data_IF_616360887153
#
_entry.id   IF_616360887153
#
_cell.length_a   1.000
_cell.length_b   1.000
_cell.length_c   1.000
_cell.angle_alpha   90.00
_cell.angle_beta   90.00
_cell.angle_gamma   90.00
#
_symmetry.space_group_name_H-M   'P 1'
#
loop_
_entity.id
_entity.type
_entity.pdbx_description
1 polymer ?
#
# COMPACT_ATOMS: atom_id res chain seq x y z
N UNK A 1 -14.30 36.01 -27.78
CA UNK A 1 -14.56 36.05 -29.25
C UNK A 1 -14.57 34.79 -30.12
N UNK A 2 -15.83 33.98 -30.52
CA UNK A 2 -16.84 34.52 -31.09
C UNK A 2 -15.74 33.60 -32.32
N UNK A 3 -16.52 32.76 -33.02
CA UNK A 3 -17.51 32.22 -32.82
C UNK A 3 -17.24 30.91 -34.25
N UNK A 4 -18.44 29.34 -33.91
CA UNK A 4 -19.22 29.02 -34.64
C UNK A 4 -18.70 28.88 -36.49
N UNK A 5 -18.47 27.89 -37.18
CA UNK A 5 -20.01 26.61 -37.27
C UNK A 5 -20.02 25.98 -38.33
N UNK A 6 -19.49 24.78 -38.33
CA UNK A 6 -21.02 23.97 -39.28
C UNK A 6 -21.34 23.95 -40.52
N UNK A 7 -21.03 23.07 -40.39
CA UNK A 7 -22.36 22.63 -41.67
C UNK A 7 -22.27 22.32 -43.33
N UNK A 8 -22.91 20.70 -43.97
CA UNK A 8 -23.89 20.60 -45.03
C UNK A 8 -22.94 19.93 -46.35
N UNK A 9 -22.79 19.29 -46.45
CA UNK A 9 -23.62 18.43 -47.41
C UNK A 9 -23.67 18.88 -48.88
N UNK A 10 -23.46 18.81 -49.82
CA UNK A 10 -24.37 18.67 -51.45
C UNK A 10 -23.35 17.87 -52.22
N UNK A 11 -23.93 17.04 -53.60
CA UNK A 11 -24.91 16.52 -54.44
C UNK A 11 -24.56 16.00 -55.39
N UNK A 12 -25.32 14.91 -55.93
CA UNK A 12 -24.97 14.45 -57.82
C UNK A 12 -24.08 14.30 -58.49
N UNK A 13 -24.23 13.05 -58.41
CA UNK A 13 -25.67 12.62 -59.40
C UNK A 13 -24.79 12.34 -61.32
N UNK A 14 -25.46 10.78 -61.98
CA UNK A 14 -25.50 10.47 -62.92
C UNK A 14 -24.27 9.59 -63.51
N UNK A 15 -23.89 8.77 -63.55
CA UNK A 15 -25.38 7.61 -64.91
C UNK A 15 -24.31 7.48 -66.47
N UNK A 16 -25.17 5.83 -66.64
CA UNK A 16 -24.47 5.70 -67.80
C UNK A 16 -25.53 4.44 -68.09
N UNK A 17 -26.07 4.34 -68.86
CA UNK A 17 -26.68 2.55 -69.85
C UNK A 17 -25.86 2.60 -71.22
N UNK A 18 -26.62 0.87 -71.21
CA UNK A 18 -26.77 0.57 -72.78
C UNK A 18 -27.20 -0.82 -71.84
N UNK A 19 -27.93 -1.20 -71.95
CA UNK A 19 -28.89 -2.10 -73.52
C UNK A 19 -28.33 -3.06 -73.88
N UNK A 20 -28.90 -3.96 -73.80
CA UNK A 20 -29.32 -5.35 -75.02
C UNK A 20 -30.06 -6.44 -74.39
N UNK A 21 -31.56 -6.90 -75.05
CA UNK A 21 -32.44 -7.48 -75.48
C UNK A 21 -32.67 -9.17 -75.10
N UNK A 22 -34.22 -9.34 -74.69
CA UNK A 22 -35.23 -9.69 -74.68
C UNK A 22 -34.65 -11.28 -76.05
N UNK A 23 -35.16 -12.39 -75.54
CA UNK A 23 -36.32 -13.30 -76.29
C UNK A 23 -36.51 -14.36 -75.34
N UNK A 24 -37.99 -14.84 -74.88
CA UNK A 24 -38.85 -15.33 -74.95
C UNK A 24 -38.81 -16.78 -74.34
N UNK A 25 -39.78 -17.38 -73.14
CA UNK A 25 -40.06 -18.57 -73.34
C UNK A 25 -40.75 -19.02 -71.90
N UNK A 26 -42.15 -18.83 -72.17
CA UNK A 26 -43.68 -19.37 -71.35
C UNK A 26 -43.25 -20.75 -71.14
N UNK A 27 -42.98 -21.01 -69.97
CA UNK A 27 -43.89 -22.29 -69.20
C UNK A 27 -43.68 -22.43 -67.90
N UNK A 28 -45.23 -22.14 -67.31
CA UNK A 28 -45.19 -22.32 -65.79
C UNK A 28 -45.52 -24.16 -65.64
N UNK A 29 -44.85 -24.12 -64.55
CA UNK A 29 -45.83 -25.33 -63.83
C UNK A 29 -44.43 -25.55 -62.07
N UNK A 30 -45.43 -25.00 -61.10
CA UNK A 30 -44.59 -25.17 -59.91
C UNK A 30 -43.39 -25.94 -59.55
N UNK A 31 -42.44 -25.18 -58.81
CA UNK A 31 -42.06 -25.61 -57.69
C UNK A 31 -41.32 -24.43 -57.07
N UNK A 32 -41.37 -23.33 -56.17
CA UNK A 32 -40.27 -23.16 -55.43
C UNK A 32 -39.12 -22.52 -55.95
N UNK A 33 -38.03 -21.75 -54.85
CA UNK A 33 -37.35 -20.75 -54.92
C UNK A 33 -35.77 -21.07 -54.26
N UNK A 34 -35.08 -21.02 -55.60
CA UNK A 34 -33.43 -20.70 -55.06
C UNK A 34 -32.39 -21.40 -54.08
N UNK A 35 -31.55 -21.69 -54.55
CA UNK A 35 -30.06 -21.61 -53.83
C UNK A 35 -28.94 -21.39 -55.03
N UNK A 36 -29.11 -20.23 -54.77
CA UNK A 36 -27.51 -19.23 -55.04
C UNK A 36 -26.47 -19.66 -54.28
N UNK A 37 -25.57 -20.51 -54.24
CA UNK A 37 -24.39 -20.81 -53.38
C UNK A 37 -23.13 -19.40 -53.55
N UNK A 38 -23.22 -18.64 -52.91
CA UNK A 38 -21.82 -17.79 -52.77
C UNK A 38 -21.51 -18.25 -51.94
N UNK A 39 -19.78 -19.05 -52.23
CA UNK A 39 -18.86 -19.62 -51.78
C UNK A 39 -18.12 -18.28 -51.18
N UNK A 40 -17.85 -18.70 -49.77
CA UNK A 40 -16.33 -17.55 -49.01
C UNK A 40 -15.59 -18.67 -48.17
N UNK A 41 -14.43 -18.68 -48.70
CA UNK A 41 -13.75 -19.96 -47.52
C UNK A 41 -12.57 -18.85 -47.12
N UNK A 42 -12.63 -19.46 -46.05
CA UNK A 42 -11.40 -19.07 -44.79
C UNK A 42 -11.84 -19.14 -42.82
N UNK A 43 -11.05 -19.91 -42.36
CA UNK A 43 -10.66 -21.00 -41.93
C UNK A 43 -11.56 -21.07 -40.49
N UNK A 44 -11.97 -22.56 -39.50
CA UNK A 44 -11.93 -22.97 -38.70
C UNK A 44 -13.08 -22.50 -37.42
N UNK A 45 -14.05 -22.70 -38.06
CA UNK A 45 -15.72 -22.92 -37.69
C UNK A 45 -16.64 -23.27 -39.04
N UNK A 46 -17.01 -25.31 -38.06
CA UNK A 46 -18.21 -26.06 -38.82
C UNK A 46 -18.82 -25.99 -37.77
N UNK A 47 -20.06 -25.16 -37.37
CA UNK A 47 -20.99 -25.65 -36.87
C UNK A 47 -22.33 -25.42 -37.75
N UNK A 48 -23.06 -26.79 -38.86
CA UNK A 48 -24.45 -26.34 -39.02
C UNK A 48 -25.60 -26.50 -38.27
N UNK A 49 -26.32 -25.29 -38.37
CA UNK A 49 -27.33 -25.08 -37.76
C UNK A 49 -28.66 -25.55 -38.70
N UNK A 50 -28.97 -26.53 -38.37
CA UNK A 50 -29.73 -27.25 -39.26
C UNK A 50 -31.08 -27.43 -38.09
N UNK A 51 -32.38 -26.58 -38.31
CA UNK A 51 -33.21 -26.94 -37.20
C UNK A 51 -34.40 -27.46 -37.66
N UNK A 52 -34.61 -28.54 -37.17
CA UNK A 52 -35.84 -29.47 -37.23
C UNK A 52 -36.63 -29.98 -35.77
N UNK A 53 -37.35 -29.34 -35.66
CA UNK A 53 -37.87 -29.52 -34.29
C UNK A 53 -39.13 -30.68 -34.37
N UNK A 54 -38.88 -31.59 -33.62
CA UNK A 54 -39.92 -32.22 -33.23
C UNK A 54 -39.82 -32.92 -31.62
N UNK A 55 -40.99 -32.03 -30.65
CA UNK A 55 -41.29 -32.99 -29.23
C UNK A 55 -40.10 -33.84 -28.77
N UNK A 56 -40.53 -33.37 -27.06
CA UNK A 56 -40.41 -33.97 -25.80
C UNK A 56 -39.23 -33.97 -25.11
N UNK A 57 -39.24 -33.44 -23.85
CA UNK A 57 -38.21 -33.70 -22.71
C UNK A 57 -36.98 -32.63 -23.01
N UNK A 58 -37.05 -31.49 -22.01
CA UNK A 58 -36.05 -30.88 -21.74
C UNK A 58 -35.26 -31.30 -20.83
N UNK A 59 -34.07 -32.02 -21.33
CA UNK A 59 -32.96 -32.45 -20.42
C UNK A 59 -32.09 -31.86 -20.30
N UNK A 60 -31.70 -30.73 -19.21
CA UNK A 60 -30.72 -29.98 -19.05
C UNK A 60 -29.72 -30.73 -20.02
N UNK A 61 -29.06 -30.03 -21.10
CA UNK A 61 -27.73 -29.68 -21.26
C UNK A 61 -26.51 -30.51 -20.37
N UNK A 62 -26.15 -31.42 -19.81
CA UNK A 62 -25.02 -32.07 -19.80
C UNK A 62 -23.77 -31.37 -20.47
N UNK A 63 -23.99 -29.91 -19.81
CA UNK A 63 -22.28 -29.49 -19.95
C UNK A 63 -21.42 -31.01 -20.03
N UNK A 64 -21.09 -31.63 -21.15
CA UNK A 64 -20.10 -32.78 -21.57
C UNK A 64 -19.10 -32.07 -20.36
N UNK A 65 -18.68 -32.72 -19.10
CA UNK A 65 -17.52 -32.46 -18.32
C UNK A 65 -16.73 -33.94 -18.74
N UNK A 66 -16.21 -33.75 -19.96
CA UNK A 66 -15.03 -34.15 -20.58
C UNK A 66 -13.85 -33.91 -19.44
N UNK A 67 -14.30 -35.35 -18.97
CA UNK A 67 -13.34 -35.93 -17.40
C UNK A 67 -11.78 -35.73 -18.07
N UNK A 68 -11.28 -34.51 -18.49
CA UNK A 68 -9.86 -34.39 -18.68
C UNK A 68 -8.91 -35.31 -17.30
N UNK A 69 -8.47 -36.37 -17.56
CA UNK A 69 -7.62 -36.75 -16.77
C UNK A 69 -6.72 -35.77 -16.09
N UNK A 70 -6.63 -36.50 -14.76
CA UNK A 70 -6.52 -35.10 -13.45
C UNK A 70 -5.41 -34.30 -13.83
N UNK A 71 -5.03 -33.19 -14.78
CA UNK A 71 -3.79 -32.19 -14.90
C UNK A 71 -3.97 -31.84 -13.50
N UNK A 72 -2.25 -32.13 -13.51
CA UNK A 72 -1.74 -32.38 -11.48
C UNK A 72 -2.39 -29.98 -11.59
N UNK A 73 -2.04 -29.61 -12.53
CA UNK A 73 -2.23 -28.13 -12.34
C UNK A 73 -4.03 -27.61 -11.74
N UNK A 74 -4.70 -28.36 -12.57
CA UNK A 74 -6.23 -27.94 -12.09
C UNK A 74 -6.88 -28.70 -10.62
N UNK A 75 -5.77 -29.42 -9.63
CA UNK A 75 -6.81 -29.89 -8.11
C UNK A 75 -7.23 -28.76 -7.69
N UNK A 76 -8.66 -28.48 -6.99
CA UNK A 76 -9.10 -27.91 -6.51
C UNK A 76 -9.83 -26.55 -7.37
N UNK A 77 -9.61 -26.48 -8.64
CA UNK A 77 -9.99 -25.62 -9.60
C UNK A 77 -11.68 -25.45 -10.04
N UNK A 78 -12.32 -24.35 -10.12
CA UNK A 78 -13.53 -24.43 -10.27
C UNK A 78 -13.57 -24.18 -11.84
N UNK A 79 -12.51 -23.60 -12.46
CA UNK A 79 -12.29 -22.86 -13.98
C UNK A 79 -10.89 -23.11 -14.30
N UNK A 80 -10.69 -24.42 -15.44
CA UNK A 80 -9.19 -24.78 -15.29
C UNK A 80 -9.57 -24.28 -16.99
N UNK A 81 -8.06 -24.09 -17.62
CA UNK A 81 -7.43 -23.57 -18.94
C UNK A 81 -5.98 -24.41 -18.98
N UNK A 82 -6.30 -25.11 -20.23
CA UNK A 82 -4.92 -25.94 -20.80
C UNK A 82 -3.71 -25.02 -20.58
N UNK A 83 -3.84 -23.76 -21.30
CA UNK A 83 -2.33 -22.85 -20.98
C UNK A 83 -2.11 -22.22 -19.68
N UNK A 84 -3.61 -21.55 -19.40
CA UNK A 84 -3.35 -20.55 -18.27
C UNK A 84 -3.81 -21.74 -16.86
N UNK A 85 -3.54 -22.64 -16.62
CA UNK A 85 -3.71 -23.82 -15.59
C UNK A 85 -5.18 -23.00 -14.75
N UNK A 86 -5.24 -22.93 -13.38
CA UNK A 86 -5.97 -22.39 -13.19
C UNK A 86 -6.53 -20.96 -13.29
N UNK A 87 -7.92 -20.86 -13.28
CA UNK A 87 -8.34 -19.30 -13.64
C UNK A 87 -8.95 -19.06 -12.43
N UNK A 88 -9.91 -20.11 -11.65
CA UNK A 88 -10.75 -19.41 -10.42
C UNK A 88 -10.79 -20.97 -9.64
N UNK A 89 -10.21 -21.06 -8.27
CA UNK A 89 -10.30 -21.32 -7.65
C UNK A 89 -11.65 -21.92 -6.78
N UNK A 90 -11.81 -23.26 -6.09
CA UNK A 90 -12.88 -23.34 -5.23
C UNK A 90 -12.73 -22.89 -3.88
N UNK A 91 -13.76 -22.13 -3.17
CA UNK A 91 -13.94 -21.39 -2.03
C UNK A 91 -12.71 -21.98 -0.92
N UNK A 92 -12.86 -21.33 -0.12
CA UNK A 92 -11.49 -21.46 0.58
C UNK A 92 -10.02 -21.50 0.34
N UNK A 93 -10.15 -21.62 -1.10
CA UNK A 93 -8.46 -21.71 -1.69
C UNK A 93 -7.91 -20.61 -2.09
N UNK A 94 -6.76 -20.98 -2.19
CA UNK A 94 -5.72 -19.06 -2.76
C UNK A 94 -5.47 -19.51 -4.13
N UNK A 95 -5.70 -18.68 -5.11
CA UNK A 95 -5.07 -18.27 -6.92
C UNK A 95 -3.76 -17.69 -6.23
N UNK A 96 -2.70 -19.19 -6.56
CA UNK A 96 -1.41 -18.49 -6.67
C UNK A 96 -1.15 -18.47 -8.29
N UNK A 97 -0.14 -17.54 -8.93
CA UNK A 97 0.57 -17.28 -10.03
C UNK A 97 1.94 -17.96 -10.06
N UNK A 98 2.18 -18.82 -10.64
CA UNK A 98 3.34 -19.59 -11.05
C UNK A 98 3.62 -19.06 -12.15
N UNK A 99 4.86 -18.94 -11.63
CA UNK A 99 6.06 -18.19 -13.05
C UNK A 99 7.05 -19.47 -13.42
N UNK A 100 6.97 -20.33 -14.24
CA UNK A 100 7.69 -21.44 -14.88
C UNK A 100 8.66 -20.81 -16.22
N UNK A 101 10.05 -20.50 -16.33
CA UNK A 101 10.73 -19.92 -17.37
C UNK A 101 9.47 -18.75 -17.84
N UNK A 102 8.83 -18.96 -19.04
CA UNK A 102 8.14 -18.29 -20.02
C UNK A 102 6.57 -18.30 -20.01
N UNK A 103 6.37 -19.15 -19.14
CA UNK A 103 4.79 -19.96 -18.58
C UNK A 103 4.37 -19.06 -17.66
N UNK A 104 3.41 -18.44 -17.26
CA UNK A 104 2.59 -18.68 -15.80
C UNK A 104 1.41 -18.75 -15.85
N UNK A 105 1.44 -19.70 -14.53
CA UNK A 105 -0.39 -20.48 -14.79
C UNK A 105 -1.05 -20.42 -13.42
N UNK A 106 -2.41 -20.56 -13.23
CA UNK A 106 -2.85 -20.49 -11.68
C UNK A 106 -2.57 -21.85 -10.87
N UNK A 107 -2.50 -22.03 -10.18
CA UNK A 107 -2.41 -23.14 -8.75
C UNK A 107 -3.55 -22.84 -7.98
N UNK A 108 -4.15 -23.89 -7.34
CA UNK A 108 -4.93 -23.40 -5.98
C UNK A 108 -4.38 -23.98 -4.95
N UNK A 109 -4.14 -23.15 -3.91
CA UNK A 109 -2.99 -23.74 -2.73
C UNK A 109 -4.37 -23.15 -1.53
N UNK A 110 -4.20 -24.49 -0.38
CA UNK A 110 -4.72 -24.21 0.98
C UNK A 110 -4.26 -22.90 1.73
N UNK A 111 -2.57 -23.27 1.87
CA UNK A 111 -1.70 -21.56 2.31
C UNK A 111 -0.84 -21.15 1.23
N UNK A 112 -0.45 -20.25 1.44
CA UNK A 112 0.01 -19.05 0.37
C UNK A 112 1.87 -19.62 0.54
N UNK A 113 2.92 -19.59 -0.57
CA UNK A 113 4.21 -20.49 -0.25
C UNK A 113 5.05 -18.98 0.47
N UNK A 114 6.21 -19.93 1.03
CA UNK A 114 7.07 -18.54 1.42
C UNK A 114 7.60 -17.50 0.69
N UNK A 115 7.45 -16.09 1.64
CA UNK A 115 7.40 -14.99 0.30
C UNK A 115 6.03 -14.32 0.06
N UNK A 116 4.88 -14.91 0.13
CA UNK A 116 3.86 -14.35 -0.47
C UNK A 116 2.73 -14.28 1.21
N UNK A 117 1.85 -14.04 0.61
CA UNK A 117 0.51 -13.72 1.73
C UNK A 117 -0.92 -13.90 1.42
N UNK A 118 -1.56 -14.57 1.82
CA UNK A 118 -2.95 -14.68 1.77
C UNK A 118 -3.68 -13.53 1.23
N UNK A 119 -4.52 -12.74 -0.14
CA UNK A 119 -5.45 -11.99 0.59
C UNK A 119 -6.75 -12.30 0.45
N UNK A 120 -8.11 -12.29 0.93
CA UNK A 120 -8.95 -12.60 0.78
C UNK A 120 -10.07 -11.19 0.09
N UNK A 121 -10.28 -11.58 -1.30
CA UNK A 121 -10.98 -10.59 -1.79
C UNK A 121 -12.62 -11.54 -1.93
N UNK A 122 -13.87 -10.42 -1.80
CA UNK A 122 -15.02 -11.14 -2.00
C UNK A 122 -15.25 -11.85 -3.45
N UNK A 123 -14.59 -11.70 -4.44
CA UNK A 123 -14.48 -12.46 -5.78
C UNK A 123 -13.77 -13.38 -5.70
N UNK A 124 -12.24 -13.42 -5.24
CA UNK A 124 -11.82 -14.76 -5.14
C UNK A 124 -10.38 -14.38 -4.36
N UNK A 125 -10.26 -15.41 -3.41
CA UNK A 125 -8.85 -15.42 -2.54
C UNK A 125 -7.51 -15.37 -3.38
N UNK A 126 -6.40 -14.46 -3.21
CA UNK A 126 -5.36 -14.74 -3.98
C UNK A 126 -4.18 -14.68 -3.16
N UNK A 127 -2.89 -15.25 -3.37
CA UNK A 127 -1.73 -15.22 -3.19
C UNK A 127 -0.87 -13.73 -3.58
N UNK A 128 -0.61 -12.88 -2.76
CA UNK A 128 -0.18 -11.79 -3.16
C UNK A 128 1.66 -11.93 -2.65
N UNK A 129 2.29 -11.67 -3.43
CA UNK A 129 4.21 -11.28 -3.25
C UNK A 129 4.42 -10.48 -2.30
N UNK A 130 5.25 -10.88 -0.96
CA UNK A 130 5.58 -9.98 0.02
C UNK A 130 6.66 -8.54 -0.69
N UNK A 131 6.13 -7.69 -0.34
CA UNK A 131 6.96 -6.61 -0.85
C UNK A 131 8.09 -5.72 0.18
N UNK A 132 7.57 -6.17 1.21
CA UNK A 132 8.31 -5.15 2.65
C UNK A 132 9.80 -5.60 2.39
N UNK A 133 10.63 -4.64 2.30
CA UNK A 133 12.03 -4.62 2.54
C UNK A 133 12.38 -5.38 3.63
N UNK A 134 13.66 -6.48 3.90
CA UNK A 134 13.86 -7.55 4.60
C UNK A 134 13.16 -8.01 5.47
N UNK A 135 11.52 -8.19 4.98
CA UNK A 135 11.04 -9.28 5.67
C UNK A 135 11.01 -10.83 4.55
N UNK A 136 10.65 -12.12 5.78
CA UNK A 136 10.74 -13.30 5.39
C UNK A 136 9.47 -13.79 5.37
N UNK A 137 8.62 -13.42 6.11
CA UNK A 137 7.10 -13.66 6.47
C UNK A 137 5.96 -11.99 6.45
N UNK A 138 5.19 -12.06 5.98
CA UNK A 138 4.02 -10.86 5.76
C UNK A 138 3.18 -11.06 5.67
N UNK A 139 2.30 -10.92 6.95
CA UNK A 139 0.54 -11.10 6.97
C UNK A 139 -0.49 -10.01 5.99
N UNK A 140 0.14 -8.84 5.94
CA UNK A 140 -0.45 -7.61 4.87
C UNK A 140 0.87 -7.15 3.87
N UNK A 141 0.07 -6.05 2.53
CA UNK A 141 0.86 -5.52 2.24
C UNK A 141 2.11 -4.81 2.78
N UNK A 142 1.44 -4.35 3.91
CA UNK A 142 2.34 -3.23 4.35
C UNK A 142 2.55 -3.61 6.24
N UNK A 143 2.24 -4.70 6.61
CA UNK A 143 2.74 -5.62 7.37
C UNK A 143 3.22 -7.26 7.93
N UNK A 144 4.47 -7.06 8.28
CA UNK A 144 5.64 -7.95 8.72
C UNK A 144 5.65 -8.79 9.90
N UNK A 145 5.07 -10.17 9.48
CA UNK A 145 5.32 -11.00 10.43
C UNK A 145 6.79 -11.52 11.33
N UNK A 146 7.35 -11.59 10.13
CA UNK A 146 9.19 -12.32 10.36
C UNK A 146 10.19 -11.37 10.14
N UNK A 147 10.86 -10.54 10.03
CA UNK A 147 12.07 -10.19 9.56
C UNK A 147 12.97 -11.49 9.07
N UNK A 148 13.71 -11.07 8.25
CA UNK A 148 14.99 -11.98 8.00
C UNK A 148 15.97 -11.80 9.09
N UNK A 149 17.00 -12.74 9.06
CA UNK A 149 17.74 -12.61 10.38
C UNK A 149 18.91 -11.61 10.40
N UNK A 150 19.22 -10.74 11.21
CA UNK A 150 20.18 -9.37 11.21
C UNK A 150 18.86 -8.13 11.34
N UNK A 151 17.47 -8.57 10.99
CA UNK A 151 16.93 -7.42 11.15
C UNK A 151 15.63 -7.46 12.20
N UNK A 152 15.73 -6.29 12.94
CA UNK A 152 14.74 -6.46 13.94
C UNK A 152 13.17 -5.59 13.71
N UNK A 153 12.10 -6.60 13.96
CA UNK A 153 10.75 -6.21 13.84
C UNK A 153 10.11 -5.03 14.60
N UNK A 154 9.59 -3.73 13.77
CA UNK A 154 8.83 -2.72 14.56
C UNK A 154 7.77 -2.53 13.78
N UNK A 155 6.92 -2.02 14.51
CA UNK A 155 5.12 -1.84 14.11
C UNK A 155 5.23 -2.64 12.68
N UNK A 156 5.32 -3.75 12.38
CA UNK A 156 5.09 -4.72 11.10
C UNK A 156 6.06 -4.10 9.74
N UNK A 157 7.52 -3.08 9.96
CA UNK A 157 8.64 -3.64 9.01
C UNK A 157 9.53 -3.88 10.14
N UNK A 158 11.12 -4.07 8.78
CA UNK A 158 11.74 -4.47 9.16
C UNK A 158 13.10 -3.45 9.33
N UNK A 159 13.87 -3.25 10.50
CA UNK A 159 15.38 -2.21 10.36
C UNK A 159 16.59 -2.95 10.77
N UNK A 160 17.45 -2.36 10.58
CA UNK A 160 19.11 -2.94 10.75
C UNK A 160 19.09 -2.66 12.23
N UNK A 161 18.59 -1.23 12.51
CA UNK A 161 18.49 -0.45 14.02
C UNK A 161 17.37 -0.33 14.44
N UNK A 162 17.04 -0.26 15.58
CA UNK A 162 15.59 0.19 16.39
C UNK A 162 15.70 1.47 16.29
N UNK A 163 14.72 1.85 15.88
CA UNK A 163 14.26 3.72 15.92
C UNK A 163 14.35 4.36 17.45
N UNK A 164 14.28 5.94 17.18
CA UNK A 164 14.22 6.58 18.52
C UNK A 164 13.27 5.93 19.48
N UNK A 165 13.66 5.65 20.84
CA UNK A 165 12.80 5.59 21.79
C UNK A 165 12.45 3.56 22.05
N UNK A 166 13.41 2.77 21.12
CA UNK A 166 13.20 1.35 21.19
C UNK A 166 14.26 0.88 21.37
N UNK A 167 14.32 0.06 21.83
CA UNK A 167 15.88 -1.33 22.04
C UNK A 167 15.38 -2.45 21.72
N UNK A 168 16.55 -3.42 21.08
CA UNK A 168 16.79 -4.55 20.22
C UNK A 168 16.39 -5.42 21.25
N UNK A 169 14.99 -6.39 21.33
CA UNK A 169 15.25 -7.46 21.79
C UNK A 169 15.90 -8.64 21.31
N UNK A 170 17.08 -8.91 21.71
CA UNK A 170 18.04 -10.03 21.29
C UNK A 170 16.77 -11.34 21.08
N UNK A 171 16.26 -11.73 21.98
CA UNK A 171 15.63 -13.18 22.89
C UNK A 171 13.76 -12.86 21.23
N UNK A 172 13.75 -12.06 20.68
CA UNK A 172 12.66 -12.23 19.86
C UNK A 172 12.75 -11.07 19.04
N UNK A 173 13.92 -11.14 18.56
CA UNK A 173 14.69 -9.93 16.87
C UNK A 173 13.52 -8.80 16.95
N UNK A 174 12.74 -8.64 18.19
CA UNK A 174 11.40 -7.15 17.98
C UNK A 174 12.06 -6.11 18.53
N UNK A 175 11.54 -4.94 18.49
CA UNK A 175 12.15 -3.59 18.69
C UNK A 175 11.07 -3.37 20.20
N UNK A 176 11.72 -3.74 21.43
CA UNK A 176 10.96 -3.50 22.49
C UNK A 176 10.98 -1.92 22.84
N UNK A 177 10.11 -1.15 23.94
CA UNK A 177 9.98 -0.41 24.52
C UNK A 177 11.40 -0.79 25.57
N UNK A 178 12.36 -0.10 25.58
CA UNK A 178 13.49 -0.86 26.51
C UNK A 178 13.40 -0.07 27.80
N UNK A 179 12.44 0.80 28.15
CA UNK A 179 12.75 1.98 29.47
C UNK A 179 11.00 2.37 29.37
N UNK A 180 10.02 1.66 30.35
CA UNK A 180 9.02 2.23 30.59
C UNK A 180 9.12 3.40 31.47
N UNK A 181 8.64 4.57 31.23
CA UNK A 181 8.94 5.48 31.95
C UNK A 181 7.86 6.72 31.86
N UNK A 182 7.69 7.61 33.37
CA UNK A 182 6.47 8.13 33.71
C UNK A 182 5.80 9.36 33.45
N UNK A 183 4.46 8.87 33.90
CA UNK A 183 4.05 10.89 33.35
C UNK A 183 4.98 12.32 33.70
N UNK A 184 5.36 12.88 32.80
CA UNK A 184 5.60 13.89 32.72
C UNK A 184 5.21 14.70 33.74
N UNK A 185 6.04 15.74 35.04
CA UNK A 185 5.78 17.10 36.11
C UNK A 185 4.62 17.50 35.19
N UNK A 186 4.72 18.52 35.54
CA UNK A 186 3.98 20.15 35.71
C UNK A 186 5.59 20.85 34.74
N UNK A 187 4.90 22.08 33.88
CA UNK A 187 6.23 22.70 33.86
C UNK A 187 6.30 23.77 34.47
N UNK A 188 7.95 23.72 35.11
CA UNK A 188 8.36 24.54 35.86
C UNK A 188 8.63 26.19 35.39
N UNK A 189 9.09 26.68 36.49
CA UNK A 189 8.31 27.99 36.19
C UNK A 189 9.61 28.82 34.99
N UNK A 190 9.23 29.65 34.39
CA UNK A 190 9.73 30.23 33.16
C UNK A 190 10.43 31.10 33.75
N UNK A 191 12.04 30.85 33.61
CA UNK A 191 13.18 31.51 33.33
C UNK A 191 14.20 31.78 33.09
N UNK A 192 14.88 32.96 33.26
CA UNK A 192 16.43 33.18 32.39
C UNK A 192 17.15 33.35 32.66
N UNK A 193 18.40 32.32 33.07
CA UNK A 193 19.48 32.37 33.53
C UNK A 193 18.86 32.41 35.22
N UNK A 194 18.09 31.65 35.62
CA UNK A 194 17.82 31.79 36.93
C UNK A 194 16.80 32.97 37.21
N UNK A 195 16.41 33.59 36.75
CA UNK A 195 15.65 34.88 36.93
C UNK A 195 14.09 34.85 36.14
N UNK A 196 13.14 35.19 37.15
CA UNK A 196 11.85 35.11 36.47
C UNK A 196 11.92 37.00 35.94
N UNK A 197 12.52 37.89 36.34
CA UNK A 197 11.97 39.23 35.95
C UNK A 197 13.53 39.40 34.78
N UNK A 198 13.19 39.99 34.65
CA UNK A 198 14.01 41.40 33.08
C UNK A 198 14.20 41.15 32.10
N UNK A 199 13.62 39.87 31.98
CA UNK A 199 13.03 39.21 30.06
C UNK A 199 12.05 38.93 29.60
N UNK A 200 11.47 39.36 28.22
CA UNK A 200 10.18 39.04 27.93
C UNK A 200 9.76 37.36 27.96
N UNK A 201 11.21 36.47 27.46
CA UNK A 201 11.17 35.22 27.03
C UNK A 201 12.27 34.10 27.98
N UNK A 202 11.67 33.51 28.37
CA UNK A 202 12.38 32.17 29.04
C UNK A 202 12.12 30.77 28.79
N UNK A 203 12.73 29.99 29.77
CA UNK A 203 12.41 28.33 28.95
C UNK A 203 11.57 28.06 30.66
N UNK A 204 10.83 27.16 30.28
CA UNK A 204 10.46 26.34 31.34
C UNK A 204 10.85 25.21 30.97
N UNK A 205 10.88 23.97 31.88
CA UNK A 205 11.43 22.54 32.16
C UNK A 205 10.39 21.74 32.47
N UNK A 206 10.25 20.71 32.19
CA UNK A 206 9.66 19.50 32.70
C UNK A 206 10.22 17.97 32.89
N UNK A 207 10.49 17.45 33.37
CA UNK A 207 10.82 16.41 34.04
C UNK A 207 9.86 15.11 33.88
N UNK A 208 10.44 13.64 33.92
CA UNK A 208 10.03 12.11 34.44
C UNK A 208 10.60 11.31 34.75
N UNK A 209 10.44 10.53 35.80
CA UNK A 209 10.90 9.45 35.73
C UNK A 209 11.30 8.58 35.54
N UNK A 210 12.42 7.18 35.61
CA UNK A 210 11.89 5.98 34.70
C UNK A 210 11.47 5.20 35.75
N UNK A 211 10.68 4.36 35.08
CA UNK A 211 9.49 3.62 35.63
C UNK A 211 10.46 2.10 36.56
N UNK A 212 10.77 1.85 34.82
CA UNK A 212 11.31 0.45 34.66
C UNK A 212 12.86 0.71 33.76
N UNK A 213 13.58 0.26 34.70
CA UNK A 213 15.06 0.31 33.68
C UNK A 213 15.05 -1.40 32.63
N UNK A 214 16.42 -0.71 31.78
CA UNK A 214 16.09 -2.04 30.99
C UNK A 214 16.97 -3.26 31.78
N UNK A 215 16.64 -4.56 31.36
CA UNK A 215 17.19 -5.15 32.03
C UNK A 215 18.99 -5.41 32.08
N UNK A 216 19.52 -4.53 30.91
CA UNK A 216 21.19 -4.58 30.46
C UNK A 216 21.40 -3.19 30.30
N UNK A 217 22.26 -2.50 30.89
CA UNK A 217 22.74 -1.38 30.99
C UNK A 217 23.50 -0.50 29.98
N UNK A 218 23.12 -1.47 28.45
CA UNK A 218 23.74 -0.83 27.00
C UNK A 218 22.52 -0.16 26.95
N UNK A 219 21.34 -0.01 27.19
CA UNK A 219 20.07 0.35 26.51
C UNK A 219 19.83 1.69 27.04
N UNK A 220 20.12 2.98 26.54
CA UNK A 220 19.74 4.07 27.05
C UNK A 220 18.52 4.32 26.78
N UNK A 221 17.73 5.13 27.82
CA UNK A 221 16.57 5.20 27.94
C UNK A 221 16.11 6.76 26.98
N UNK A 222 14.68 6.70 27.05
CA UNK A 222 14.17 8.00 26.16
C UNK A 222 14.59 9.16 27.08
N UNK A 223 14.77 10.53 26.71
CA UNK A 223 14.42 11.52 27.31
C UNK A 223 13.87 11.63 28.36
N UNK A 224 14.09 12.31 29.90
CA UNK A 224 13.52 12.34 30.94
C UNK A 224 13.41 13.77 31.32
N UNK A 225 13.91 14.83 30.18
CA UNK A 225 13.80 16.19 30.54
C UNK A 225 13.40 16.90 29.32
N UNK A 226 12.50 17.67 29.26
CA UNK A 226 11.62 18.22 28.25
C UNK A 226 11.96 20.09 28.34
N UNK A 227 12.43 20.77 27.49
CA UNK A 227 12.47 22.24 27.54
C UNK A 227 11.38 22.75 26.60
N UNK A 228 10.90 23.76 27.10
CA UNK A 228 9.90 24.89 25.93
C UNK A 228 10.25 26.25 26.40
N UNK A 229 10.28 26.94 25.28
CA UNK A 229 9.98 28.69 25.08
C UNK A 229 8.80 29.24 25.71
N UNK A 230 8.76 29.95 26.85
CA UNK A 230 7.57 30.89 27.52
C UNK A 230 7.78 32.11 27.50
N UNK A 231 6.99 32.91 27.14
CA UNK A 231 6.66 34.47 27.82
C UNK A 231 6.72 34.51 29.11
N UNK A 232 7.18 35.57 29.75
CA UNK A 232 7.68 35.94 31.12
C UNK A 232 6.89 37.39 31.05
N UNK A 233 6.10 37.88 31.81
CA UNK A 233 5.81 38.77 32.71
C UNK A 233 7.06 39.70 32.79
N UNK A 234 7.02 41.10 31.87
CA UNK A 234 8.61 41.99 32.03
C UNK A 234 8.73 42.69 33.21
N UNK A 235 9.04 42.51 34.52
CA UNK A 235 8.97 42.85 35.64
C UNK A 235 10.80 43.52 35.94
N UNK A 236 10.91 44.85 36.77
CA UNK A 236 12.58 45.08 37.19
C UNK A 236 12.81 43.88 37.94
N UNK A 237 14.03 43.55 38.17
CA UNK A 237 14.41 42.66 39.23
C UNK A 237 14.73 43.68 39.78
N UNK A 238 14.14 43.35 41.96
CA UNK A 238 14.49 44.66 42.62
C UNK A 238 15.54 44.41 43.46
N UNK A 239 16.67 43.41 42.65
CA UNK A 239 17.80 43.70 43.34
C UNK A 239 18.82 43.24 42.38
N UNK A 240 19.73 44.25 41.90
CA UNK A 240 20.59 43.64 40.98
C UNK A 240 21.36 45.58 40.44
N UNK A 241 22.58 45.58 41.35
CA UNK A 241 23.10 46.91 41.50
C UNK A 241 23.84 47.34 39.29
N UNK A 242 23.84 48.66 39.81
CA UNK A 242 24.16 49.32 38.27
C UNK A 242 25.59 48.83 38.32
N UNK A 243 25.65 47.77 36.73
CA UNK A 243 26.42 46.70 36.51
C UNK A 243 26.79 46.87 35.11
N UNK A 244 27.21 47.53 34.18
CA UNK A 244 27.41 47.71 32.92
C UNK A 244 26.15 47.47 31.68
N UNK A 245 26.29 48.16 30.91
CA UNK A 245 25.83 48.26 29.60
C UNK A 245 26.51 47.48 29.25
N UNK A 246 25.96 45.42 29.04
CA UNK A 246 25.78 44.47 28.40
C UNK A 246 25.80 45.26 26.75
N UNK A 247 27.17 45.19 25.78
CA UNK A 247 26.54 44.94 24.31
C UNK A 247 24.76 44.03 24.08
N UNK A 248 23.42 45.28 23.44
CA UNK A 248 22.93 44.77 23.39
C UNK A 248 22.87 43.83 22.19
N UNK A 249 22.52 42.35 22.38
CA UNK A 249 23.26 41.43 21.61
C UNK A 249 21.28 41.32 20.94
N UNK A 250 21.45 41.58 19.58
CA UNK A 250 20.22 41.40 18.55
C UNK A 250 19.78 40.48 19.29
N UNK A 251 18.19 41.43 19.25
CA UNK A 251 17.15 40.24 19.92
C UNK A 251 16.58 39.01 19.40
N UNK A 252 16.73 38.98 17.71
CA UNK A 252 16.15 38.17 17.15
C UNK A 252 17.47 36.85 16.73
N UNK A 253 18.83 37.16 17.31
CA UNK A 253 20.44 36.07 17.98
C UNK A 253 19.68 35.66 19.59
N UNK A 254 18.93 36.27 20.18
CA UNK A 254 19.08 35.68 21.46
C UNK A 254 17.63 35.03 21.80
N UNK A 255 16.62 35.40 20.77
CA UNK A 255 15.15 34.24 20.63
C UNK A 255 15.63 32.97 19.93
N UNK A 256 16.58 32.98 18.98
CA UNK A 256 17.13 32.04 18.10
C UNK A 256 18.33 31.09 18.93
N UNK A 257 19.09 31.75 20.18
CA UNK A 257 19.89 30.78 20.95
C UNK A 257 19.11 29.77 22.38
N UNK A 258 17.86 30.71 22.40
CA UNK A 258 16.75 30.47 23.48
C UNK A 258 16.08 28.98 22.82
N UNK A 259 15.90 28.93 21.29
CA UNK A 259 15.20 28.18 20.53
C UNK A 259 16.12 26.97 20.64
N UNK A 260 17.94 27.00 20.01
CA UNK A 260 18.34 26.18 20.01
C UNK A 260 18.59 25.66 21.81
N UNK A 261 18.96 26.34 22.41
CA UNK A 261 18.70 25.57 23.76
C UNK A 261 17.71 24.57 24.25
N UNK A 262 16.11 25.09 23.52
CA UNK A 262 14.95 24.19 24.07
C UNK A 262 15.02 23.15 23.34
N UNK A 263 16.20 22.59 22.28
CA UNK A 263 15.99 21.67 21.25
C UNK A 263 17.31 20.60 21.98
N UNK A 264 18.61 21.67 22.27
CA UNK A 264 19.72 20.58 22.41
C UNK A 264 19.62 20.27 24.37
N UNK A 265 18.65 20.40 24.72
CA UNK A 265 18.82 20.05 26.52
C UNK A 265 18.94 18.34 26.20
N UNK A 266 18.27 17.36 25.57
CA UNK A 266 18.43 16.41 25.84
C UNK A 266 20.24 16.11 25.83
N UNK A 267 21.14 16.45 25.61
CA UNK A 267 22.33 16.15 25.62
C UNK A 267 22.93 16.79 27.12
N UNK A 268 22.40 17.85 27.38
CA UNK A 268 22.99 19.19 28.61
C UNK A 268 22.28 17.94 30.07
N UNK A 269 20.96 17.21 30.16
CA UNK A 269 20.92 16.93 30.85
C UNK A 269 21.38 15.44 31.25
N UNK A 270 21.46 14.39 30.31
CA UNK A 270 22.85 13.39 30.48
C UNK A 270 23.60 13.84 30.74
N UNK A 271 24.68 15.03 30.53
CA UNK A 271 26.00 15.67 31.26
C UNK A 271 26.09 15.77 32.26
N UNK A 272 24.82 16.36 33.15
CA UNK A 272 24.47 17.05 34.61
C UNK A 272 24.74 15.78 35.27
N UNK A 273 23.74 14.15 34.81
CA UNK A 273 23.78 13.35 35.48
C UNK A 273 25.19 12.28 35.91
N UNK A 274 25.77 12.49 34.85
CA UNK A 274 27.19 12.09 34.93
C UNK A 274 28.71 12.97 35.47
N UNK A 275 28.17 14.18 36.07
CA UNK A 275 29.12 14.73 37.09
C UNK A 275 28.38 14.69 38.40
N UNK A 276 27.49 13.58 38.69
CA UNK A 276 27.03 13.47 40.12
C UNK A 276 27.08 12.10 40.55
N UNK A 277 27.92 11.32 39.86
CA UNK A 277 28.07 10.09 40.77
C UNK A 277 29.98 10.42 40.60
#
# INVERSE_FOLDING_TARGET
MFDTSDDQLKKRGGGRFTDFEILTGVRATHRRPDAVSTLLICPDHIELYGVQQLSGAVAPLEEKQKSYGAYPICKGCSVCSRDNGCVNCQPKLFLFLRRERMRQYGECLHDCPAGYYGMRSPELNMCSRCRIENCESCFSKDFCTKCKSGFYLHKGRCFDKCPEGFAPLEDTMECGEGCEVGQWSEWGACTRRNKTCGFKWGLETRTRHIVKKPPKDTIPCPTIAESRMCKMAKRHCRNGGSGKHRSKEPKKKNKQRLRFRAQNQHSDHLASKRSSQ
#
